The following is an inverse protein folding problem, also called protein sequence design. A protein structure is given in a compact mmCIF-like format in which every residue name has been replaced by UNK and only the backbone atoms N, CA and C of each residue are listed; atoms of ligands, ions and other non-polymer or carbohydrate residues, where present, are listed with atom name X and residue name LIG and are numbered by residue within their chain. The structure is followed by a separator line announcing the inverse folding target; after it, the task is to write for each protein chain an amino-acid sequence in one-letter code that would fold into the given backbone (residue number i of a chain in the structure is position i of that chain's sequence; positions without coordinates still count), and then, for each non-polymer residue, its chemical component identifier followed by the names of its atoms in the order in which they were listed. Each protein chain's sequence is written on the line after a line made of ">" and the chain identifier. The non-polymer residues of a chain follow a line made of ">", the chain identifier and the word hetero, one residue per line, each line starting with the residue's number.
data_IF_988636116927
#
_entry.id   IF_988636116927
#
_cell.length_a   1.000
_cell.length_b   1.000
_cell.length_c   1.000
_cell.angle_alpha   90.00
_cell.angle_beta   90.00
_cell.angle_gamma   90.00
#
_symmetry.space_group_name_H-M   'P 1'
#
loop_
_entity.id
_entity.type
_entity.pdbx_description
1 polymer ?
#
# COMPACT_ATOMS: atom_id res chain seq x y z
N UNK A 1 -20.89 30.51 -8.56
CA UNK A 1 -21.16 29.14 -8.39
C UNK A 1 -19.88 28.90 -7.54
N UNK A 2 -19.76 28.69 -6.14
CA UNK A 2 -18.91 27.96 -5.85
C UNK A 2 -17.97 26.65 -7.01
N UNK A 3 -17.13 26.94 -6.96
CA UNK A 3 -16.37 25.31 -7.98
C UNK A 3 -15.55 24.08 -6.93
N UNK A 4 -15.79 22.99 -7.50
CA UNK A 4 -15.14 22.02 -6.95
C UNK A 4 -13.75 21.86 -7.24
N UNK A 5 -13.12 21.29 -6.44
CA UNK A 5 -11.60 21.21 -6.98
C UNK A 5 -11.27 20.27 -7.77
N UNK A 6 -10.46 20.04 -8.62
CA UNK A 6 -10.71 19.35 -9.49
C UNK A 6 -9.47 17.61 -9.12
N UNK A 7 -10.30 17.43 -8.01
CA UNK A 7 -9.56 16.14 -6.85
C UNK A 7 -10.94 15.51 -6.39
N UNK A 8 -10.73 14.38 -5.83
CA UNK A 8 -12.23 13.87 -4.54
C UNK A 8 -12.64 14.57 -3.69
N UNK A 9 -13.79 14.97 -3.76
CA UNK A 9 -14.19 15.98 -2.33
C UNK A 9 -14.95 14.90 -1.32
N UNK A 10 -15.01 15.42 -0.49
CA UNK A 10 -16.15 15.12 0.47
C UNK A 10 -16.91 15.93 1.32
N UNK A 11 -18.46 16.88 0.53
CA UNK A 11 -19.12 17.94 0.35
C UNK A 11 -19.91 17.81 1.27
N UNK A 12 -20.30 18.33 2.51
CA UNK A 12 -20.88 19.00 3.17
C UNK A 12 -21.72 19.19 2.54
N UNK A 13 -23.46 18.34 2.81
CA UNK A 13 -24.89 19.05 1.80
C UNK A 13 -26.28 19.15 2.89
N UNK A 14 -25.57 19.06 4.23
CA UNK A 14 -26.44 18.80 5.08
C UNK A 14 -25.73 19.77 6.66
N UNK A 15 -26.73 20.62 6.78
CA UNK A 15 -26.06 21.73 8.28
C UNK A 15 -26.91 21.68 9.21
N UNK A 16 -27.67 20.81 9.87
CA UNK A 16 -28.59 20.54 11.08
C UNK A 16 -27.60 19.98 12.20
N UNK A 17 -26.56 19.48 12.01
CA UNK A 17 -25.76 19.15 12.97
C UNK A 17 -24.36 19.22 12.56
N UNK A 18 -23.28 20.60 13.13
CA UNK A 18 -22.00 20.84 12.92
C UNK A 18 -21.29 19.72 13.70
N UNK A 19 -21.86 19.12 15.17
CA UNK A 19 -21.08 18.59 16.12
C UNK A 19 -20.40 17.18 15.49
N UNK A 20 -21.76 16.55 14.73
CA UNK A 20 -21.66 15.11 13.89
C UNK A 20 -20.90 15.48 12.40
N UNK A 21 -20.90 16.94 11.96
CA UNK A 21 -20.10 17.07 11.02
C UNK A 21 -18.21 16.94 11.30
N UNK A 22 -18.08 17.28 12.56
CA UNK A 22 -16.87 17.35 13.53
C UNK A 22 -16.65 15.96 13.69
N UNK A 23 -17.42 15.38 14.27
CA UNK A 23 -17.30 13.87 14.31
C UNK A 23 -16.63 13.18 12.90
N UNK A 24 -17.42 12.94 12.27
CA UNK A 24 -17.69 12.52 10.90
C UNK A 24 -15.86 12.94 10.26
N UNK A 25 -15.87 14.39 10.17
CA UNK A 25 -14.08 14.68 9.40
C UNK A 25 -13.25 14.05 10.42
N UNK A 26 -14.04 13.63 11.93
CA UNK A 26 -12.59 13.15 12.50
C UNK A 26 -12.17 11.66 12.16
N UNK A 27 -13.35 10.73 11.91
CA UNK A 27 -13.35 9.65 11.33
C UNK A 27 -12.72 9.49 10.15
N UNK A 28 -13.07 10.23 9.27
CA UNK A 28 -12.63 10.34 7.53
C UNK A 28 -10.99 10.66 7.68
N UNK A 29 -10.74 11.10 8.24
CA UNK A 29 -8.92 11.32 8.55
C UNK A 29 -8.33 10.36 9.62
N UNK A 30 -9.09 9.73 10.07
CA UNK A 30 -8.34 8.40 11.06
C UNK A 30 -7.85 7.55 9.85
N UNK A 31 -7.07 7.04 9.75
CA UNK A 31 -6.49 6.53 8.57
C UNK A 31 -7.17 4.61 8.91
N UNK A 32 -7.70 4.12 7.33
CA UNK A 32 -8.29 2.66 7.73
C UNK A 32 -7.29 1.86 8.32
N UNK A 33 -8.10 0.44 8.62
CA UNK A 33 -7.34 -0.43 9.38
C UNK A 33 -5.85 -1.14 8.80
N UNK A 34 -5.73 -0.77 7.33
CA UNK A 34 -4.26 -0.93 6.54
C UNK A 34 -3.68 0.26 6.15
N UNK A 35 -3.85 1.53 7.07
CA UNK A 35 -3.14 2.59 7.72
C UNK A 35 -3.18 3.71 6.14
N UNK A 36 -4.28 3.49 5.58
CA UNK A 36 -4.55 4.38 4.27
C UNK A 36 -5.65 5.31 4.35
N UNK A 37 -5.77 6.75 4.22
CA UNK A 37 -6.43 7.63 4.29
C UNK A 37 -7.19 8.19 2.68
N UNK A 38 -8.37 8.32 2.86
CA UNK A 38 -8.73 8.78 1.62
C UNK A 38 -8.18 10.31 1.25
N UNK A 39 -8.03 10.06 -0.01
CA UNK A 39 -7.73 11.74 -0.53
C UNK A 39 -8.57 12.83 -0.58
N UNK A 40 -9.81 12.77 0.01
CA UNK A 40 -11.03 13.74 -0.01
C UNK A 40 -10.25 14.76 0.51
N UNK A 41 -10.45 16.16 -0.26
CA UNK A 41 -11.12 17.83 -0.19
C UNK A 41 -12.02 17.54 0.23
N UNK A 42 -11.96 17.72 1.97
CA UNK A 42 -13.42 18.83 2.48
C UNK A 42 -14.23 19.75 1.94
N UNK A 43 -15.34 19.92 1.83
CA UNK A 43 -16.24 21.39 1.43
C UNK A 43 -17.15 21.04 2.52
N UNK A 44 -16.93 22.39 3.21
CA UNK A 44 -18.03 23.00 4.53
C UNK A 44 -18.42 24.27 3.96
N UNK A 45 -19.32 24.74 2.90
CA UNK A 45 -19.48 25.29 2.22
C UNK A 45 -21.15 25.23 2.39
N UNK A 46 -21.91 26.44 3.04
CA UNK A 46 -23.45 26.07 2.72
C UNK A 46 -24.29 26.49 1.45
N UNK A 47 -23.44 26.45 0.46
CA UNK A 47 -23.51 27.07 -1.16
C UNK A 47 -23.57 25.42 -1.60
N UNK A 48 -23.44 24.39 -0.95
CA UNK A 48 -23.75 23.17 -1.85
C UNK A 48 -24.90 22.74 -0.84
N UNK A 49 -25.48 23.38 -0.08
CA UNK A 49 -26.59 22.51 0.61
C UNK A 49 -27.67 21.76 -0.58
N UNK A 50 -28.15 20.52 0.05
CA UNK A 50 -28.82 20.05 -0.70
C UNK A 50 -27.84 19.41 -1.91
N UNK A 51 -26.99 19.12 -2.66
CA UNK A 51 -25.94 19.23 -3.36
C UNK A 51 -26.37 17.58 -3.78
N UNK A 52 -27.21 17.29 -5.41
CA UNK A 52 -27.41 15.88 -5.68
C UNK A 52 -26.45 15.37 -6.38
N UNK A 53 -26.10 13.89 -6.77
CA UNK A 53 -24.93 13.16 -6.88
C UNK A 53 -25.02 13.43 -8.55
N UNK A 54 -26.36 14.36 -9.11
CA UNK A 54 -26.11 14.52 -10.84
C UNK A 54 -25.50 15.73 -10.72
N UNK A 55 -25.90 17.23 -9.65
CA UNK A 55 -25.32 18.15 -9.58
C UNK A 55 -23.41 17.86 -9.32
N UNK A 56 -23.24 16.97 -8.52
CA UNK A 56 -22.04 16.43 -7.91
C UNK A 56 -21.14 16.11 -9.38
N UNK A 57 -21.71 15.21 -10.27
CA UNK A 57 -21.30 15.10 -11.27
C UNK A 57 -21.09 16.21 -12.40
N UNK A 58 -22.12 16.74 -12.99
CA UNK A 58 -21.81 17.89 -13.80
C UNK A 58 -20.71 18.62 -13.50
N UNK A 59 -19.89 18.80 -12.35
CA UNK A 59 -19.05 19.84 -11.91
C UNK A 59 -17.94 18.84 -11.37
N UNK A 60 -17.83 18.04 -12.15
CA UNK A 60 -16.06 17.01 -12.60
C UNK A 60 -16.10 16.77 -13.59
N UNK A 61 -16.05 17.39 -14.49
CA UNK A 61 -15.77 17.36 -16.27
C UNK A 61 -14.06 16.73 -16.14
N UNK A 62 -13.31 16.74 -15.34
CA UNK A 62 -11.83 16.00 -15.68
C UNK A 62 -11.23 15.86 -14.92
N UNK A 63 -11.99 15.47 -13.31
CA UNK A 63 -11.49 14.94 -12.11
C UNK A 63 -10.99 13.58 -11.78
N UNK A 64 -11.39 13.83 -10.46
CA UNK A 64 -11.34 11.85 -9.53
C UNK A 64 -12.65 11.50 -10.27
N UNK A 65 -12.39 10.37 -10.36
CA UNK A 65 -13.36 9.39 -10.71
C UNK A 65 -14.89 9.20 -10.10
N UNK A 66 -14.15 9.10 -8.48
CA UNK A 66 -14.92 9.43 -7.29
C UNK A 66 -14.74 10.26 -6.60
N UNK A 67 -16.16 10.96 -5.94
CA UNK A 67 -16.32 11.90 -4.86
C UNK A 67 -17.61 11.61 -3.96
N UNK A 68 -18.19 12.80 -2.61
CA UNK A 68 -18.31 11.95 -1.60
C UNK A 68 -19.37 13.45 -1.40
N UNK A 69 -20.94 12.52 -1.02
CA UNK A 69 -22.21 13.66 0.35
C UNK A 69 -21.71 13.37 1.31
N UNK A 70 -21.74 13.91 2.01
CA UNK A 70 -22.48 13.76 3.62
C UNK A 70 -23.29 14.48 3.31
N UNK A 71 -24.42 14.06 3.53
CA UNK A 71 -26.08 14.32 3.56
C UNK A 71 -26.33 13.93 5.14
N UNK A 72 -27.84 14.37 5.07
CA UNK A 72 -28.88 14.30 6.46
C UNK A 72 -28.37 12.73 7.40
N UNK A 73 -28.45 11.61 6.22
CA UNK A 73 -28.46 10.41 6.74
C UNK A 73 -26.44 10.09 6.98
N UNK A 74 -26.05 10.96 6.49
CA UNK A 74 -24.80 10.73 6.96
C UNK A 74 -24.43 11.29 8.26
N UNK A 75 -25.41 12.01 8.39
CA UNK A 75 -24.72 12.94 9.88
C UNK A 75 -25.71 12.23 10.82
N UNK A 76 -27.25 11.93 10.31
CA UNK A 76 -27.80 11.49 11.49
C UNK A 76 -28.11 9.84 11.82
N UNK A 77 -27.44 8.42 11.34
CA UNK A 77 -27.03 7.53 11.17
C UNK A 77 -26.10 7.48 11.97
N UNK A 78 -26.26 6.20 12.80
CA UNK A 78 -24.75 5.71 13.76
C UNK A 78 -23.41 5.52 13.37
N UNK A 79 -23.61 4.72 11.91
CA UNK A 79 -22.53 4.27 11.00
C UNK A 79 -21.93 5.24 10.85
N UNK A 80 -22.21 6.94 10.36
CA UNK A 80 -22.05 7.83 9.52
C UNK A 80 -21.82 7.52 7.87
N UNK A 81 -22.57 6.66 7.09
CA UNK A 81 -22.59 6.35 6.03
C UNK A 81 -22.67 7.48 5.17
N UNK A 82 -21.33 7.40 4.71
CA UNK A 82 -20.97 8.47 3.47
C UNK A 82 -21.63 8.14 2.00
N UNK A 83 -22.16 9.26 1.22
CA UNK A 83 -22.56 8.98 -0.17
C UNK A 83 -21.86 8.91 -1.37
N UNK A 84 -21.26 7.95 -1.65
CA UNK A 84 -19.97 7.72 -2.78
C UNK A 84 -20.65 7.83 -4.09
N UNK A 85 -20.66 8.76 -4.99
CA UNK A 85 -20.63 8.95 -6.04
C UNK A 85 -19.54 8.80 -7.15
N UNK A 86 -20.22 8.45 -8.61
CA UNK A 86 -19.42 8.08 -9.49
C UNK A 86 -19.03 9.31 -10.45
N UNK A 87 -18.36 10.43 -10.43
CA UNK A 87 -17.49 11.52 -10.97
C UNK A 87 -18.20 11.79 -12.30
N UNK A 88 -16.93 10.66 -12.52
CA UNK A 88 -16.72 10.81 -14.20
C UNK A 88 -16.78 9.59 -14.83
N UNK A 89 -17.35 8.87 -15.31
CA UNK A 89 -17.97 7.62 -16.17
C UNK A 89 -16.66 7.69 -17.32
N UNK A 90 -16.43 6.32 -17.85
CA UNK A 90 -15.70 6.58 -19.31
C UNK A 90 -16.64 6.39 -20.28
N UNK A 91 -15.78 7.52 -21.28
CA UNK A 91 -16.49 8.24 -22.98
C UNK A 91 -17.55 7.01 -23.16
N UNK A 92 -18.80 6.74 -23.08
CA UNK A 92 -19.43 5.72 -23.52
C UNK A 92 -20.46 4.78 -22.43
N UNK A 93 -19.50 4.66 -21.69
CA UNK A 93 -20.48 3.97 -20.71
C UNK A 93 -21.57 4.71 -19.78
N UNK A 94 -22.96 3.86 -21.02
CA UNK A 94 -23.73 4.69 -20.43
C UNK A 94 -24.74 3.53 -19.13
N UNK A 95 -24.14 2.81 -18.70
CA UNK A 95 -24.28 1.82 -17.79
C UNK A 95 -25.78 2.42 -16.73
N UNK A 96 -26.94 2.08 -17.06
CA UNK A 96 -28.07 2.18 -16.28
C UNK A 96 -27.96 1.76 -14.65
N UNK A 97 -26.56 1.05 -14.12
CA UNK A 97 -26.49 0.24 -13.18
C UNK A 97 -25.94 1.21 -12.23
N UNK A 98 -24.76 2.01 -12.83
CA UNK A 98 -24.33 2.52 -11.29
C UNK A 98 -24.97 3.70 -10.51
N UNK A 99 -25.73 3.59 -9.52
CA UNK A 99 -26.21 4.42 -8.70
C UNK A 99 -25.13 4.53 -7.28
N UNK A 100 -25.48 5.96 -6.88
CA UNK A 100 -24.68 6.13 -5.87
C UNK A 100 -24.88 4.80 -4.55
N UNK A 101 -23.82 4.77 -3.53
CA UNK A 101 -24.10 3.40 -3.04
C UNK A 101 -23.41 4.27 -1.46
N UNK A 102 -23.84 3.77 -0.21
CA UNK A 102 -22.95 4.02 1.29
C UNK A 102 -21.83 3.42 1.29
N UNK A 103 -21.24 4.32 2.16
CA UNK A 103 -19.62 3.71 2.73
C UNK A 103 -19.26 4.13 3.96
N UNK A 104 -19.27 3.03 5.08
CA UNK A 104 -18.83 3.78 6.19
C UNK A 104 -17.32 4.32 6.32
N UNK A 105 -17.02 5.16 7.14
CA UNK A 105 -15.81 5.92 7.43
C UNK A 105 -14.20 5.60 7.12
N UNK A 106 -14.61 4.13 7.82
CA UNK A 106 -13.29 3.05 8.00
C UNK A 106 -13.15 2.42 6.57
N UNK A 107 -13.93 2.75 5.60
CA UNK A 107 -13.69 1.83 4.10
C UNK A 107 -13.55 2.75 2.92
N UNK A 108 -13.55 4.63 3.25
CA UNK A 108 -13.51 5.32 2.59
C UNK A 108 -12.69 5.29 1.67
N UNK A 109 -11.21 5.11 2.21
CA UNK A 109 -9.68 4.81 1.96
C UNK A 109 -9.44 3.92 0.82
N UNK A 110 -10.40 2.66 1.15
CA UNK A 110 -10.18 1.81 0.08
C UNK A 110 -11.23 2.14 -0.92
N UNK A 111 -12.39 2.37 -0.84
CA UNK A 111 -13.45 2.87 -2.04
C UNK A 111 -12.78 4.25 -2.83
N UNK A 112 -11.95 5.29 -2.18
CA UNK A 112 -11.43 6.39 -3.09
C UNK A 112 -9.90 6.08 -3.47
N UNK A 113 -9.15 5.04 -2.97
CA UNK A 113 -7.80 5.08 -3.56
C UNK A 113 -7.77 4.50 -5.09
N UNK A 114 -8.84 2.91 -4.39
CA UNK A 114 -8.94 1.86 -5.12
C UNK A 114 -9.54 2.36 -6.91
N UNK A 115 -10.88 3.28 -6.47
CA UNK A 115 -11.41 3.78 -8.03
C UNK A 115 -10.39 4.66 -8.61
N UNK A 116 -10.15 5.71 -7.78
CA UNK A 116 -9.05 6.77 -8.38
C UNK A 116 -8.31 6.63 -9.15
N UNK A 117 -7.21 5.49 -8.69
CA UNK A 117 -6.13 4.44 -9.27
C UNK A 117 -6.61 3.96 -10.29
N UNK A 118 -7.90 2.92 -10.29
CA UNK A 118 -8.45 2.26 -11.26
C UNK A 118 -7.89 0.86 -10.81
N UNK A 119 -7.04 0.65 -9.74
CA UNK A 119 -6.99 -0.69 -9.26
C UNK A 119 -8.17 -1.52 -9.20
N UNK A 120 -9.81 -1.11 -8.92
CA UNK A 120 -10.89 -1.59 -8.60
C UNK A 120 -12.01 -0.40 -9.14
N UNK A 121 -13.07 -1.43 -9.54
CA UNK A 121 -14.18 -0.46 -10.66
C UNK A 121 -15.36 -0.36 -9.65
N UNK A 122 -16.02 0.71 -10.28
CA UNK A 122 -17.62 0.50 -9.04
C UNK A 122 -18.14 -0.43 -8.63
N UNK A 123 -18.30 -1.39 -9.51
CA UNK A 123 -19.11 -2.82 -9.78
C UNK A 123 -18.55 -3.64 -8.16
N UNK A 124 -17.26 -3.76 -8.11
CA UNK A 124 -16.27 -4.30 -7.22
C UNK A 124 -16.85 -3.25 -6.07
N UNK A 125 -17.79 -2.46 -5.89
CA UNK A 125 -17.97 -1.84 -4.27
C UNK A 125 -19.59 -2.55 -4.18
N UNK A 126 -20.01 -1.35 -5.44
CA UNK A 126 -21.38 -1.49 -5.25
C UNK A 126 -22.33 -2.95 -5.14
N UNK A 127 -21.55 -3.39 -5.81
CA UNK A 127 -22.39 -5.16 -5.80
C UNK A 127 -21.99 -5.86 -4.51
N UNK A 128 -21.25 -5.34 -4.02
CA UNK A 128 -20.99 -5.56 -2.30
C UNK A 128 -21.52 -5.09 -0.93
N UNK A 129 -22.42 -3.99 -1.81
CA UNK A 129 -23.53 -3.53 -0.35
C UNK A 129 -23.94 -4.46 0.42
N UNK A 130 -24.27 -4.47 1.70
CA UNK A 130 -25.14 -4.95 2.69
C UNK A 130 -26.09 -5.05 2.36
N UNK A 131 -27.19 -5.65 2.98
CA UNK A 131 -28.97 -5.44 2.66
C UNK A 131 -29.02 -4.43 2.39
N UNK A 132 -28.66 -3.20 3.55
CA UNK A 132 -29.12 -1.83 3.73
C UNK A 132 -28.17 -1.03 2.72
N UNK A 133 -27.88 -1.18 1.86
CA UNK A 133 -27.13 -0.28 0.97
C UNK A 133 -25.40 0.53 1.25
N UNK A 134 -25.18 -0.46 2.54
CA UNK A 134 -24.19 0.08 3.22
C UNK A 134 -22.79 -0.59 2.59
N UNK A 135 -21.89 -0.18 1.89
CA UNK A 135 -20.61 -1.01 2.09
C UNK A 135 -20.00 -0.69 3.82
N UNK A 136 -19.57 -1.55 4.32
CA UNK A 136 -18.73 -1.80 5.57
C UNK A 136 -17.43 -2.88 4.89
N UNK A 137 -17.17 -3.51 3.89
CA UNK A 137 -16.01 -4.24 3.50
C UNK A 137 -16.30 -5.76 4.10
N UNK A 138 -15.35 -6.36 3.71
CA UNK A 138 -15.61 -7.67 4.44
C UNK A 138 -15.24 -7.73 5.77
N UNK A 139 -16.13 -8.77 6.00
CA UNK A 139 -16.12 -8.84 7.92
C UNK A 139 -14.66 -9.45 7.64
N UNK A 140 -13.36 -8.83 8.19
CA UNK A 140 -11.88 -9.24 8.90
C UNK A 140 -11.97 -9.76 10.06
N UNK A 141 -12.35 -11.25 10.54
CA UNK A 141 -12.71 -11.42 11.90
C UNK A 141 -11.30 -10.89 12.69
N UNK A 142 -11.91 -10.58 13.86
CA UNK A 142 -11.08 -9.95 14.61
C UNK A 142 -9.45 -9.72 14.63
N UNK A 143 -8.92 -8.99 14.22
CA UNK A 143 -7.71 -8.60 13.81
C UNK A 143 -6.31 -8.77 14.47
N UNK A 144 -5.72 -10.51 14.01
CA UNK A 144 -4.51 -10.96 14.21
C UNK A 144 -3.76 -9.98 14.70
N UNK A 145 -2.41 -10.14 16.07
CA UNK A 145 -1.65 -9.51 16.03
C UNK A 145 -0.38 -9.35 14.79
N UNK A 146 -0.69 -10.27 13.70
CA UNK A 146 0.10 -9.99 12.45
C UNK A 146 -0.62 -8.86 11.83
N UNK A 147 -1.55 -8.55 11.63
CA UNK A 147 -2.42 -8.01 10.32
C UNK A 147 -2.38 -6.48 11.43
N UNK A 148 -2.14 -6.33 12.31
CA UNK A 148 -1.35 -5.05 13.21
C UNK A 148 -0.04 -4.89 13.43
N UNK A 149 0.84 -5.69 13.36
CA UNK A 149 1.81 -5.52 12.97
C UNK A 149 2.44 -5.46 11.43
N UNK A 150 1.89 -5.66 10.25
CA UNK A 150 2.02 -4.95 8.71
C UNK A 150 1.38 -3.98 8.79
N UNK A 151 0.33 -3.32 9.20
CA UNK A 151 0.18 -1.93 9.66
C UNK A 151 1.06 -1.08 10.12
N UNK A 152 1.77 -1.30 11.25
CA UNK A 152 2.92 -0.69 11.70
C UNK A 152 4.43 -0.77 11.00
N UNK A 153 4.57 -1.69 10.45
CA UNK A 153 5.60 -1.72 9.11
C UNK A 153 5.23 -0.79 7.73
N UNK A 154 3.98 -0.98 7.63
CA UNK A 154 3.58 -0.04 6.61
C UNK A 154 3.49 1.98 6.57
N UNK A 155 3.32 1.73 7.82
CA UNK A 155 3.02 3.49 8.40
C UNK A 155 4.47 4.09 8.55
N UNK A 156 5.34 3.42 9.41
CA UNK A 156 7.08 3.44 9.48
C UNK A 156 7.80 3.67 7.97
N UNK A 157 7.17 2.86 7.33
CA UNK A 157 7.68 2.88 5.62
C UNK A 157 7.14 4.26 4.75
N UNK A 158 6.07 4.60 5.44
CA UNK A 158 5.32 5.46 5.09
C UNK A 158 5.78 7.34 5.30
N UNK A 159 6.68 6.70 6.78
CA UNK A 159 6.85 8.54 7.58
C UNK A 159 8.59 8.50 6.65
N UNK A 160 9.12 7.60 6.73
CA UNK A 160 10.71 7.48 5.67
C UNK A 160 10.69 8.15 4.33
N UNK A 161 9.53 7.69 3.75
CA UNK A 161 9.17 8.28 2.41
C UNK A 161 8.87 9.34 2.05
N UNK A 162 8.32 9.99 3.28
CA UNK A 162 7.68 11.43 3.03
C UNK A 162 8.35 12.27 4.74
N UNK A 163 9.40 12.93 4.14
CA UNK A 163 9.58 13.83 5.25
C UNK A 163 9.03 14.76 6.17
N UNK A 164 7.77 15.64 5.59
CA UNK A 164 6.42 15.94 5.95
C UNK A 164 5.29 15.30 6.62
N UNK A 165 4.93 14.64 6.48
CA UNK A 165 3.96 13.85 7.08
C UNK A 165 4.35 13.28 8.79
N UNK A 166 5.88 13.14 9.14
CA UNK A 166 6.40 12.75 10.47
C UNK A 166 5.25 13.61 11.74
N UNK A 167 4.90 14.69 11.31
CA UNK A 167 4.29 15.80 12.13
C UNK A 167 2.64 15.50 12.68
N UNK A 168 2.46 14.87 11.54
CA UNK A 168 0.68 14.47 11.47
C UNK A 168 0.38 12.92 12.25
N UNK A 169 1.75 12.28 12.28
CA UNK A 169 1.31 10.58 11.85
C UNK A 169 2.17 9.92 13.75
N UNK A 170 2.50 10.75 14.60
CA UNK A 170 2.96 10.90 16.25
C UNK A 170 1.45 10.19 16.87
N UNK A 171 0.96 8.91 15.99
CA UNK A 171 -0.09 7.92 16.79
C UNK A 171 -0.26 6.81 16.54
N UNK A 172 0.60 6.51 15.53
CA UNK A 172 1.00 5.24 14.74
C UNK A 172 2.34 4.89 15.44
N UNK A 173 3.04 5.69 16.55
CA UNK A 173 4.07 4.35 17.85
C UNK A 173 3.25 3.17 18.17
N UNK A 174 3.29 1.93 17.66
CA UNK A 174 3.36 0.83 18.51
C UNK A 174 3.28 1.47 20.28
N UNK A 175 2.03 0.87 20.85
CA UNK A 175 1.77 1.13 22.11
C UNK A 175 2.90 0.84 23.05
N UNK A 176 4.43 0.45 22.54
CA UNK A 176 4.99 0.04 23.42
C UNK A 176 6.42 0.81 23.31
N UNK A 177 6.31 2.11 22.03
CA UNK A 177 7.53 2.38 21.54
C UNK A 177 8.65 1.16 20.52
N UNK A 178 8.46 0.07 20.26
CA UNK A 178 9.37 -0.51 19.74
C UNK A 178 9.06 -0.46 18.50
N UNK A 179 10.03 -0.52 17.66
CA UNK A 179 10.22 -0.77 16.20
C UNK A 179 9.85 -2.08 15.12
N UNK A 180 8.73 -1.77 14.58
CA UNK A 180 8.40 -3.33 13.99
C UNK A 180 9.20 -3.20 12.69
N UNK A 181 9.64 -2.61 12.51
CA UNK A 181 10.68 -2.73 10.85
C UNK A 181 11.88 -2.04 10.93
N UNK A 182 12.86 -2.11 10.44
CA UNK A 182 14.52 -1.99 10.34
C UNK A 182 14.63 -1.18 8.95
N UNK A 183 15.09 0.23 9.02
CA UNK A 183 15.18 0.57 7.62
C UNK A 183 16.67 0.72 7.59
N UNK A 184 17.43 0.28 6.79
CA UNK A 184 18.84 0.07 6.79
C UNK A 184 19.16 0.57 5.53
N UNK A 185 20.13 1.58 5.18
CA UNK A 185 20.56 2.25 3.92
C UNK A 185 21.94 1.70 3.81
N UNK A 186 21.87 1.50 2.27
CA UNK A 186 22.83 0.90 1.73
C UNK A 186 24.40 1.39 2.38
N UNK A 187 24.69 2.63 2.34
CA UNK A 187 25.99 3.45 3.48
C UNK A 187 26.13 3.44 4.33
N UNK A 188 24.81 2.13 5.49
CA UNK A 188 25.21 2.58 6.77
C UNK A 188 25.98 1.62 7.28
N UNK A 189 26.39 2.14 8.90
CA UNK A 189 27.60 1.45 9.14
C UNK A 189 26.78 0.11 9.61
N UNK A 190 27.49 -1.38 9.72
CA UNK A 190 27.23 -2.76 10.04
C UNK A 190 27.04 -2.43 11.33
N UNK A 191 28.22 -2.01 12.25
CA UNK A 191 27.23 -1.98 13.68
C UNK A 191 26.23 -1.49 13.68
N UNK A 192 25.96 -0.36 13.35
CA UNK A 192 24.55 0.55 13.56
C UNK A 192 23.23 -0.62 13.12
N UNK A 193 23.45 -1.12 11.93
CA UNK A 193 22.82 -2.68 10.97
C UNK A 193 22.29 -3.63 12.21
N UNK A 194 23.18 -3.99 13.34
CA UNK A 194 23.03 -5.34 14.07
C UNK A 194 22.35 -4.88 14.92
N UNK A 195 22.87 -3.65 15.60
CA UNK A 195 22.01 -3.03 16.64
C UNK A 195 21.14 -2.81 16.58
N UNK A 196 20.10 -2.27 15.44
CA UNK A 196 18.63 -1.96 15.09
C UNK A 196 17.84 -3.39 15.06
N UNK A 197 18.61 -4.43 14.30
CA UNK A 197 18.06 -5.38 13.79
C UNK A 197 17.73 -5.97 14.73
N UNK A 198 18.65 -6.07 15.72
CA UNK A 198 18.60 -6.67 17.01
C UNK A 198 17.49 -5.95 17.76
N UNK A 199 17.14 -4.83 17.81
CA UNK A 199 16.28 -4.13 18.62
C UNK A 199 14.54 -4.20 18.28
N UNK A 200 14.37 -5.10 17.12
CA UNK A 200 13.56 -5.57 16.57
C UNK A 200 12.73 -6.36 17.57
N UNK A 201 11.56 -6.09 17.78
CA UNK A 201 10.23 -7.28 18.57
C UNK A 201 10.73 -8.41 18.12
N UNK A 202 10.76 -9.14 16.81
CA UNK A 202 10.56 -9.83 15.97
C UNK A 202 11.93 -10.72 15.46
N UNK A 203 13.27 -9.97 16.20
CA UNK A 203 14.17 -10.63 16.02
C UNK A 203 14.56 -11.88 16.85
N UNK A 204 14.60 -12.87 16.35
CA UNK A 204 15.02 -13.96 16.86
C UNK A 204 16.10 -14.05 17.80
N UNK A 205 15.43 -14.19 19.26
CA UNK A 205 16.35 -13.86 20.31
C UNK A 205 17.66 -15.14 20.58
N UNK A 206 17.41 -16.16 19.95
CA UNK A 206 18.52 -17.78 19.37
C UNK A 206 19.41 -16.72 18.01
N UNK A 207 19.22 -15.37 17.59
CA UNK A 207 19.90 -15.53 16.38
C UNK A 207 21.65 -15.01 17.20
N UNK A 208 22.53 -15.91 16.85
CA UNK A 208 24.01 -15.62 17.28
C UNK A 208 24.55 -14.48 16.16
N UNK A 209 25.04 -13.53 16.69
CA UNK A 209 26.44 -12.41 16.22
C UNK A 209 28.13 -12.72 16.55
N UNK A 210 28.63 -14.50 16.62
CA UNK A 210 29.52 -15.01 16.89
C UNK A 210 30.25 -14.70 15.36
N UNK A 211 29.75 -15.19 14.13
CA UNK A 211 30.34 -14.66 12.79
C UNK A 211 30.63 -13.62 12.48
N UNK A 212 30.02 -12.49 13.21
CA UNK A 212 30.32 -10.95 12.61
C UNK A 212 31.69 -10.40 12.50
N UNK A 213 33.26 -11.17 13.25
CA UNK A 213 34.13 -10.68 13.62
C UNK A 213 34.97 -11.54 12.10
N UNK A 214 34.42 -12.21 11.94
CA UNK A 214 35.18 -13.25 10.70
C UNK A 214 34.52 -12.68 9.36
N UNK A 215 32.84 -12.76 9.48
CA UNK A 215 32.40 -11.98 8.45
C UNK A 215 33.55 -10.60 7.98
N UNK A 216 33.66 -9.84 8.51
CA UNK A 216 34.11 -8.17 8.84
C UNK A 216 35.67 -8.14 8.49
N UNK A 217 35.96 -9.77 8.44
CA UNK A 217 37.48 -9.73 8.09
C UNK A 217 37.69 -10.29 6.61
N UNK A 218 36.77 -10.97 6.44
CA UNK A 218 36.44 -11.43 4.82
C UNK A 218 36.42 -10.14 4.03
N UNK A 219 35.11 -9.25 4.24
CA UNK A 219 34.57 -8.18 3.91
C UNK A 219 35.33 -6.86 3.70
N UNK A 220 36.32 -7.04 4.16
CA UNK A 220 37.33 -5.59 5.08
C UNK A 220 37.36 -4.44 4.09
N UNK A 221 37.39 -5.06 2.54
CA UNK A 221 37.85 -4.36 1.41
C UNK A 221 36.81 -4.12 0.64
N UNK A 222 35.77 -4.64 0.91
CA UNK A 222 34.65 -5.14 0.10
C UNK A 222 33.88 -2.98 -0.15
N UNK A 223 33.08 -2.56 -1.37
CA UNK A 223 32.44 -1.40 -1.23
C UNK A 223 31.48 -1.74 -0.53
N UNK A 224 31.16 -0.27 0.03
CA UNK A 224 29.95 -0.13 1.24
C UNK A 224 28.82 -1.20 1.53
N UNK A 225 28.48 -0.60 -0.33
CA UNK A 225 26.79 -0.95 -0.60
C UNK A 225 27.08 -2.52 -0.53
N UNK A 226 27.92 -3.23 -1.52
CA UNK A 226 28.74 -4.72 -1.42
C UNK A 226 28.93 -5.70 0.13
N UNK A 227 29.19 -4.95 0.99
CA UNK A 227 29.16 -5.15 2.51
C UNK A 227 27.75 -5.28 2.70
N UNK A 228 26.77 -4.31 2.52
CA UNK A 228 25.95 -4.32 3.20
C UNK A 228 24.76 -5.86 3.01
N UNK A 229 24.64 -5.61 1.58
CA UNK A 229 24.22 -6.74 0.70
C UNK A 229 24.79 -7.96 1.24
N UNK A 230 26.06 -7.98 1.03
CA UNK A 230 26.38 -9.48 1.62
C UNK A 230 25.65 -9.87 3.01
N UNK A 231 26.42 -8.53 4.52
CA UNK A 231 25.92 -8.79 5.40
C UNK A 231 24.39 -9.00 5.75
N UNK A 232 23.69 -8.29 5.17
CA UNK A 232 21.94 -8.87 5.27
C UNK A 232 21.77 -10.29 4.77
N UNK A 233 22.02 -10.80 3.93
CA UNK A 233 22.01 -12.54 3.25
C UNK A 233 22.54 -13.06 4.25
N UNK A 234 23.73 -12.78 4.90
CA UNK A 234 24.22 -13.97 6.13
C UNK A 234 23.58 -13.72 6.87
N UNK A 235 22.89 -12.99 7.47
CA UNK A 235 21.86 -12.29 8.87
C UNK A 235 20.71 -13.07 8.51
N UNK A 236 20.23 -13.43 7.15
CA UNK A 236 19.29 -14.27 6.50
C UNK A 236 19.55 -15.39 6.54
N UNK A 237 20.41 -15.92 6.22
CA UNK A 237 21.16 -17.68 6.49
C UNK A 237 20.67 -18.11 7.82
N UNK A 238 21.45 -17.14 8.80
CA UNK A 238 20.93 -17.52 10.08
C UNK A 238 19.60 -17.50 10.57
N UNK A 239 19.05 -16.40 9.84
CA UNK A 239 17.53 -16.25 10.83
C UNK A 239 16.92 -17.66 10.18
N UNK A 240 17.03 -17.75 8.44
CA UNK A 240 16.48 -19.21 8.00
C UNK A 240 16.79 -21.03 8.99
N UNK A 241 17.96 -20.93 9.41
CA UNK A 241 18.36 -21.57 10.31
C UNK A 241 17.72 -22.22 11.55
N UNK A 242 16.85 -20.91 11.49
CA UNK A 242 16.13 -20.77 13.20
C UNK A 242 14.35 -21.01 12.97
N UNK A 243 14.62 -21.28 11.68
CA UNK A 243 13.12 -21.28 10.74
C UNK A 243 12.51 -19.91 11.01
N UNK A 244 13.10 -18.82 10.81
CA UNK A 244 12.43 -17.19 10.43
C UNK A 244 13.35 -17.02 9.25
N UNK A 245 12.33 -16.30 8.83
CA UNK A 245 12.51 -15.10 7.61
C UNK A 245 12.92 -13.87 7.51
N UNK A 246 13.90 -13.44 6.75
CA UNK A 246 14.26 -12.15 6.90
C UNK A 246 13.53 -11.47 5.77
N UNK A 247 12.71 -10.63 5.91
CA UNK A 247 11.90 -9.81 4.92
C UNK A 247 12.67 -8.74 4.56
N UNK A 248 12.45 -8.81 2.78
CA UNK A 248 12.96 -7.09 2.41
C UNK A 248 11.71 -6.75 1.28
N UNK A 249 11.35 -5.59 2.01
CA UNK A 249 10.06 -4.84 1.49
C UNK A 249 10.49 -3.90 -0.06
N UNK A 250 10.41 -4.37 -1.40
CA UNK A 250 10.80 -4.34 -2.75
C UNK A 250 10.13 -2.71 -3.09
N UNK A 251 10.62 -1.35 -2.78
CA UNK A 251 9.96 0.04 -3.53
C UNK A 251 11.24 0.82 -3.31
N UNK A 252 12.23 0.86 -2.76
CA UNK A 252 13.08 2.12 -2.19
C UNK A 252 14.92 1.65 -2.53
N UNK A 253 15.18 3.25 -2.13
CA UNK A 253 17.01 3.30 -2.31
C UNK A 253 17.44 2.63 -0.82
N UNK A 254 16.09 2.33 0.14
CA UNK A 254 17.14 1.48 1.44
C UNK A 254 16.51 0.24 1.60
N UNK A 255 16.84 -0.42 2.17
CA UNK A 255 16.57 -1.95 2.55
C UNK A 255 14.94 -1.56 4.20
N UNK A 256 14.08 -2.29 3.76
CA UNK A 256 12.94 -2.42 4.64
C UNK A 256 12.82 -3.95 5.04
N UNK A 257 13.58 -4.18 6.03
CA UNK A 257 13.63 -4.94 7.05
C UNK A 257 12.78 -5.85 8.44
N UNK A 258 12.19 -7.02 7.93
CA UNK A 258 11.46 -7.13 9.73
C UNK A 258 11.46 -8.86 9.30
N UNK A 259 11.83 -9.44 10.11
CA UNK A 259 11.70 -10.55 10.74
C UNK A 259 10.12 -11.33 11.03
N UNK A 260 9.72 -12.65 10.25
CA UNK A 260 8.79 -13.47 9.95
C UNK A 260 8.49 -14.42 10.47
N UNK A 261 7.93 -15.26 10.34
CA UNK A 261 8.04 -16.52 10.34
C UNK A 261 7.04 -17.13 8.72
N UNK A 262 7.69 -18.43 8.28
CA UNK A 262 7.47 -18.36 7.31
C UNK A 262 6.28 -18.35 6.36
N UNK A 263 5.12 -18.73 7.32
CA UNK A 263 3.42 -18.28 6.57
C UNK A 263 3.23 -16.90 7.19
N UNK A 264 4.08 -16.63 7.60
CA UNK A 264 3.96 -14.33 7.70
C UNK A 264 4.43 -14.13 6.70
N UNK A 265 5.38 -14.56 6.04
CA UNK A 265 5.70 -13.90 4.62
C UNK A 265 5.10 -14.58 3.67
N UNK A 266 4.39 -16.06 3.74
CA UNK A 266 3.49 -15.93 2.50
C UNK A 266 2.16 -15.40 2.58
N UNK A 267 1.34 -14.79 3.90
CA UNK A 267 0.44 -13.87 3.86
C UNK A 267 1.17 -12.81 3.43
N UNK A 268 2.23 -11.98 4.06
CA UNK A 268 2.38 -10.72 3.78
C UNK A 268 3.11 -10.56 2.32
N UNK A 269 3.59 -11.77 1.38
CA UNK A 269 3.78 -11.80 0.16
C UNK A 269 2.63 -11.51 -0.55
N UNK A 270 1.42 -12.44 -0.46
CA UNK A 270 0.03 -12.21 -0.89
C UNK A 270 -0.85 -10.68 -0.92
N UNK A 271 -0.75 -10.04 0.99
CA UNK A 271 -0.56 -8.89 0.56
C UNK A 271 -0.42 -8.02 -0.41
N UNK A 272 1.04 -7.49 -0.01
CA UNK A 272 2.05 -7.20 -1.14
C UNK A 272 1.83 -7.49 -2.68
N UNK A 273 1.65 -8.01 -2.60
CA UNK A 273 1.65 -8.50 -4.48
C UNK A 273 -0.14 -7.78 -5.02
N UNK A 274 -1.44 -7.88 -3.91
CA UNK A 274 -2.22 -7.42 -3.92
C UNK A 274 -2.31 -5.95 -4.28
N UNK A 275 -1.33 -5.62 -3.92
CA UNK A 275 -0.95 -3.82 -3.98
C UNK A 275 0.39 -3.70 -4.77
N UNK A 276 0.74 -4.54 -5.73
CA UNK A 276 2.07 -4.15 -6.66
C UNK A 276 3.67 -4.01 -5.65
N UNK A 277 3.60 -4.39 -5.12
CA UNK A 277 4.85 -3.96 -3.75
C UNK A 277 5.16 -5.72 -4.00
N UNK A 278 7.22 -5.58 -3.98
CA UNK A 278 7.55 -6.63 -3.92
C UNK A 278 7.93 -7.11 -2.32
N UNK A 279 7.90 -8.54 -2.07
CA UNK A 279 8.86 -8.93 -0.54
C UNK A 279 9.38 -9.74 -1.22
N UNK A 280 11.06 -9.63 -0.91
CA UNK A 280 11.97 -11.08 -1.04
C UNK A 280 12.30 -11.52 0.47
N UNK A 281 12.54 -12.72 0.29
CA UNK A 281 13.32 -13.65 1.51
C UNK A 281 14.45 -13.30 1.06
N UNK A 282 15.18 -12.96 2.24
CA UNK A 282 16.70 -12.49 2.19
C UNK A 282 17.58 -13.41 2.25
N UNK A 283 18.24 -14.03 1.75
CA UNK A 283 19.13 -15.10 1.62
C UNK A 283 19.84 -15.08 0.83
N UNK A 284 21.34 -15.94 0.51
CA UNK A 284 22.54 -15.65 0.23
C UNK A 284 21.89 -15.67 -1.48
N UNK A 285 22.36 -15.00 -2.57
CA UNK A 285 22.61 -14.82 -3.57
C UNK A 285 20.58 -13.64 -4.20
N UNK A 286 20.13 -13.27 -3.22
CA UNK A 286 18.99 -12.84 -2.98
C UNK A 286 19.47 -11.11 -3.65
N UNK A 287 20.18 -10.29 -3.66
CA UNK A 287 20.38 -9.36 -4.31
C UNK A 287 21.29 -9.61 -5.85
N UNK A 288 21.98 -10.85 -5.93
CA UNK A 288 22.64 -10.56 -7.11
C UNK A 288 21.92 -10.82 -8.19
N UNK A 289 20.84 -11.07 -8.23
CA UNK A 289 19.74 -11.09 -9.24
C UNK A 289 19.34 -10.39 -10.26
N UNK A 290 19.66 -8.89 -9.07
CA UNK A 290 18.78 -7.83 -9.92
C UNK A 290 19.75 -7.25 -10.88
N UNK A 291 19.41 -7.49 -12.25
CA UNK A 291 18.99 -7.58 -13.70
C UNK A 291 19.70 -5.91 -13.71
N UNK A 292 20.80 -5.22 -13.92
CA UNK A 292 21.10 -3.61 -13.86
C UNK A 292 20.12 -3.05 -15.08
N UNK A 293 19.83 -1.88 -14.50
CA UNK A 293 19.01 -1.41 -15.54
C UNK A 293 19.86 -0.98 -16.51
N UNK A 294 21.10 -1.43 -17.13
CA UNK A 294 21.92 -1.46 -18.35
C UNK A 294 21.58 -3.21 -19.03
N UNK A 295 21.83 -4.00 -17.99
CA UNK A 295 21.60 -5.62 -18.59
C UNK A 295 20.29 -5.82 -19.18
N UNK A 296 19.10 -4.88 -18.22
CA UNK A 296 17.68 -5.36 -18.75
C UNK A 296 17.27 -4.41 -19.68
N UNK A 297 18.50 -3.46 -19.76
CA UNK A 297 18.31 -2.57 -21.61
C UNK A 297 19.16 -3.36 -22.59
N UNK A 298 20.22 -3.97 -22.11
CA UNK A 298 20.96 -5.18 -23.07
C UNK A 298 19.69 -6.03 -23.42
N UNK A 299 19.15 -6.99 -22.49
CA UNK A 299 18.37 -7.90 -22.98
C UNK A 299 17.19 -7.80 -23.70
N UNK A 300 16.56 -6.56 -23.67
CA UNK A 300 15.52 -5.76 -24.25
C UNK A 300 16.13 -4.99 -25.75
N UNK A 301 17.46 -5.04 -25.95
CA UNK A 301 18.09 -4.81 -27.15
C UNK A 301 18.23 -5.96 -27.64
N UNK A 302 18.68 -7.22 -27.09
CA UNK A 302 18.65 -8.36 -27.91
C UNK A 302 17.77 -9.45 -27.83
N UNK A 303 16.68 -8.73 -26.96
CA UNK A 303 15.68 -9.36 -27.49
C UNK A 303 15.13 -8.41 -29.00
N UNK A 304 14.66 -7.47 -28.92
CA UNK A 304 14.26 -6.65 -30.47
C UNK A 304 15.17 -7.67 -31.77
N UNK A 305 16.78 -7.28 -31.34
CA UNK A 305 17.31 -7.86 -32.62
C UNK A 305 17.52 -9.21 -33.28
N UNK A 306 16.86 -10.55 -32.00
CA UNK A 306 16.78 -11.67 -32.26
C UNK A 306 15.83 -12.50 -31.73
N UNK A 307 14.44 -11.30 -31.72
CA UNK A 307 12.72 -11.99 -31.17
C UNK A 307 12.77 -12.30 -32.16
N UNK A 308 12.00 -13.20 -33.06
CA UNK A 308 10.83 -13.73 -33.96
C UNK A 308 9.55 -13.47 -32.96
N UNK A 309 8.76 -13.32 -33.95
CA UNK A 309 7.78 -12.33 -33.03
C UNK A 309 7.08 -13.78 -32.70
N UNK A 310 6.69 -14.34 -31.23
CA UNK A 310 5.99 -15.09 -30.55
C UNK A 310 4.47 -14.23 -30.05
N UNK A 311 3.47 -14.48 -31.04
CA UNK A 311 2.36 -14.45 -31.28
C UNK A 311 1.52 -14.99 -30.32
N UNK A 312 1.27 -15.50 -29.25
CA UNK A 312 0.07 -16.14 -28.51
C UNK A 312 -0.47 -16.52 -29.35
N UNK A 313 -0.94 -17.97 -30.20
CA UNK A 313 -1.70 -19.08 -29.92
C UNK A 313 -0.85 -20.41 -30.65
N UNK A 314 -1.72 -21.19 -29.81
CA UNK A 314 -0.51 -22.64 -30.35
C UNK A 314 -0.87 -23.05 -31.33
N UNK A 315 0.25 -24.08 -31.98
CA UNK A 315 0.61 -24.85 -32.73
C UNK A 315 2.18 -24.84 -32.66
N UNK A 316 3.15 -26.03 -32.26
CA UNK A 316 4.11 -25.96 -32.61
C UNK A 316 4.42 -26.60 -33.92
N UNK A 317 5.23 -26.09 -35.08
CA UNK A 317 5.05 -26.31 -36.37
C UNK A 317 6.69 -26.22 -36.93
N UNK A 318 7.44 -27.27 -36.34
CA UNK A 318 8.97 -27.19 -36.82
C UNK A 318 9.07 -26.92 -38.34
N UNK A 319 9.82 -25.95 -39.22
CA UNK A 319 9.97 -25.64 -40.09
C UNK A 319 11.16 -26.05 -40.05
N UNK A 320 11.70 -26.76 -40.77
CA UNK A 320 13.29 -27.00 -41.13
C UNK A 320 14.16 -25.96 -42.23
N UNK A 321 15.11 -25.33 -41.51
CA UNK A 321 15.58 -24.37 -42.35
C UNK A 321 16.05 -25.04 -43.74
N UNK A 322 16.38 -24.33 -45.23
CA UNK A 322 17.82 -24.90 -45.79
C UNK A 322 18.27 -23.45 -46.56
N UNK A 323 19.05 -23.59 -46.42
CA UNK A 323 20.34 -23.36 -47.33
C UNK A 323 20.86 -21.57 -47.53
#
# INVERSE_FOLDING_TARGET
>A
MAELPNKSVLVRTWFGDDREWGTLVRETLTPSGEGFLAYTTLVDDPAFEGLSPEALRAKHPGGALVSFLADEVTLTHPEHPILAVWSLPPRGDNRVGYRPFRVVPAQLASVENNINEANLDWADFADRVDADGIYRGEVVAKESDFDFSVRSIMAQRLVHLTPGLAESLRSAESPDGIASMAIISREQDPRSVREQLATLRSCPAALSWDWVAAFNAEHADSPRADYIEAFLEEIGEHAFALGTVLASLNSGEDYYLVFVTPTQFEELSRLLTQHRMGVESVRRDSFTSRITPEQSAAIKAWARTHGSKLTARGAITWIEDPS
#
